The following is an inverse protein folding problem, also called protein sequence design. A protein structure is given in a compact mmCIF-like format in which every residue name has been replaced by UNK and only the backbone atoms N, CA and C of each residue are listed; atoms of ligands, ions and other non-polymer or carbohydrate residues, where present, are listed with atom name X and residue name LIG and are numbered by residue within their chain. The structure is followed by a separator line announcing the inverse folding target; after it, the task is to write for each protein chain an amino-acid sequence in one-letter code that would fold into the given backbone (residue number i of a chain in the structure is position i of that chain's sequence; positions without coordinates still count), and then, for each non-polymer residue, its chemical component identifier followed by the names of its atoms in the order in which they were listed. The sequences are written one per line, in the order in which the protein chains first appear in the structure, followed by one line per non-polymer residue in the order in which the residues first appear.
data_IF_725332501388
#
_entry.id   IF_725332501388
#
_cell.length_a   1.000
_cell.length_b   1.000
_cell.length_c   1.000
_cell.angle_alpha   90.00
_cell.angle_beta   90.00
_cell.angle_gamma   90.00
#
_symmetry.space_group_name_H-M   'P 1'
#
loop_
_entity.id
_entity.type
_entity.pdbx_description
1 polymer ?
#
# COMPACT_ATOMS: atom_id res chain seq x y z
N UNK A 1 -10.90 9.04 6.18
CA UNK A 1 -10.36 10.08 6.46
C UNK A 1 -9.13 9.68 5.89
N UNK A 2 -9.20 10.09 4.60
CA UNK A 2 -7.59 9.93 3.73
C UNK A 2 -7.06 11.50 3.69
N UNK A 3 -6.67 11.80 5.04
CA UNK A 3 -6.10 12.79 5.00
C UNK A 3 -4.68 13.58 3.54
N UNK A 4 -4.94 14.18 2.94
CA UNK A 4 -3.54 14.53 1.71
C UNK A 4 -2.26 14.80 2.52
N UNK A 5 -1.59 13.92 3.07
CA UNK A 5 -0.03 13.63 3.66
C UNK A 5 0.48 14.03 2.70
N UNK A 6 0.42 15.12 2.21
CA UNK A 6 2.01 15.70 1.24
C UNK A 6 3.02 15.14 1.06
N UNK A 7 3.65 14.53 0.31
CA UNK A 7 4.88 14.09 0.18
C UNK A 7 5.38 13.42 1.10
N UNK A 8 5.50 11.86 1.14
CA UNK A 8 6.61 11.11 1.63
C UNK A 8 6.07 9.27 1.20
N UNK A 9 6.78 8.91 0.54
CA UNK A 9 7.13 7.47 0.00
C UNK A 9 5.93 6.85 -1.55
N UNK A 10 5.41 8.36 -1.66
CA UNK A 10 4.52 8.39 -3.04
C UNK A 10 5.31 7.36 -4.16
N UNK A 11 6.55 8.20 -4.82
CA UNK A 11 7.26 7.31 -5.66
C UNK A 11 7.78 6.37 -5.83
N UNK A 12 7.76 5.28 -4.75
CA UNK A 12 8.31 4.20 -3.99
C UNK A 12 7.34 3.59 -4.68
N UNK A 13 6.03 3.49 -3.42
CA UNK A 13 5.07 2.70 -4.16
C UNK A 13 4.76 2.65 -5.17
N UNK A 14 4.50 3.61 -5.79
CA UNK A 14 4.52 3.88 -7.34
C UNK A 14 5.26 3.24 -8.38
N UNK A 15 6.65 3.13 -8.13
CA UNK A 15 7.57 2.48 -8.33
C UNK A 15 7.01 0.79 -7.94
N UNK A 16 6.94 0.69 -7.13
CA UNK A 16 6.06 -0.82 -7.00
C UNK A 16 5.13 -1.25 -7.58
N UNK A 17 4.06 -0.30 -7.45
CA UNK A 17 3.17 -0.89 -8.52
C UNK A 17 3.08 -0.96 -9.96
N UNK A 18 4.22 0.08 -10.51
CA UNK A 18 4.81 0.00 -12.05
C UNK A 18 5.71 -1.65 -12.10
N UNK A 19 6.00 -2.13 -11.47
CA UNK A 19 5.98 -4.07 -12.01
C UNK A 19 5.13 -4.87 -11.87
N UNK A 20 3.85 -4.34 -11.59
CA UNK A 20 2.73 -5.09 -12.37
C UNK A 20 2.29 -4.66 -13.91
N UNK A 21 2.95 -3.63 -13.93
CA UNK A 21 2.35 -2.92 -15.78
C UNK A 21 3.16 -4.54 -16.75
N UNK A 22 4.52 -4.67 -16.48
CA UNK A 22 4.98 -5.87 -17.77
C UNK A 22 4.84 -7.54 -17.40
N UNK A 23 3.97 -7.49 -16.56
CA UNK A 23 3.44 -9.18 -15.87
C UNK A 23 1.76 -8.53 -16.52
N UNK A 24 1.09 -7.80 -16.83
CA UNK A 24 0.19 -7.21 -17.23
C UNK A 24 -0.42 -7.29 -18.70
N UNK A 25 0.97 -6.51 -19.04
CA UNK A 25 1.32 -6.36 -20.86
C UNK A 25 0.88 -7.82 -21.80
N UNK A 26 2.35 -8.78 -20.65
CA UNK A 26 2.39 -10.00 -20.89
C UNK A 26 0.96 -11.15 -21.33
N UNK A 27 0.27 -10.53 -20.12
CA UNK A 27 -1.12 -10.96 -20.03
C UNK A 27 -2.05 -10.75 -21.16
N UNK A 28 -1.58 -9.54 -21.56
CA UNK A 28 -2.79 -8.92 -22.97
C UNK A 28 -2.49 -9.49 -23.94
N UNK A 29 -0.93 -9.29 -23.80
CA UNK A 29 -0.10 -10.00 -25.29
C UNK A 29 -0.35 -11.95 -25.26
N UNK A 30 -0.73 -12.13 -24.55
CA UNK A 30 -0.35 -13.80 -24.08
C UNK A 30 -2.30 -14.11 -24.82
N UNK A 31 -3.49 -13.43 -24.21
CA UNK A 31 -4.36 -13.66 -24.38
C UNK A 31 -5.28 -12.78 -26.19
N UNK A 32 -4.53 -11.83 -27.15
CA UNK A 32 -4.22 -11.42 -28.17
C UNK A 32 -3.57 -12.99 -28.87
N UNK A 33 -2.76 -13.22 -28.61
CA UNK A 33 -1.98 -14.52 -29.47
C UNK A 33 -2.57 -15.85 -29.22
N UNK A 34 -3.55 -16.13 -28.54
CA UNK A 34 -4.32 -17.36 -28.16
C UNK A 34 -3.63 -18.39 -27.02
N UNK A 35 -2.66 -17.60 -26.34
CA UNK A 35 -1.71 -18.65 -25.31
C UNK A 35 -2.58 -19.43 -24.87
N UNK A 36 -1.52 -20.73 -24.19
CA UNK A 36 -2.59 -21.32 -23.38
C UNK A 36 -2.63 -20.72 -21.94
N UNK A 37 -4.11 -20.98 -20.89
CA UNK A 37 -4.58 -20.81 -20.63
C UNK A 37 -3.84 -20.84 -19.26
N UNK A 38 -3.30 -21.93 -18.96
CA UNK A 38 -2.04 -22.03 -17.58
C UNK A 38 -1.35 -21.02 -17.61
N UNK A 39 -0.62 -20.63 -18.76
CA UNK A 39 0.17 -19.17 -18.23
C UNK A 39 -0.58 -17.75 -18.23
N UNK A 40 -1.82 -17.45 -18.46
CA UNK A 40 -2.14 -16.62 -18.10
C UNK A 40 -2.89 -16.44 -16.91
N UNK A 41 -3.35 -17.46 -15.93
CA UNK A 41 -3.43 -17.75 -15.01
C UNK A 41 -2.21 -17.35 -13.96
N UNK A 42 -0.95 -18.14 -14.68
CA UNK A 42 0.28 -17.63 -13.63
C UNK A 42 0.60 -16.28 -13.73
N UNK A 43 0.73 -15.69 -14.66
CA UNK A 43 0.61 -14.66 -14.79
C UNK A 43 -0.11 -13.70 -14.54
N UNK A 44 -1.40 -13.77 -13.84
CA UNK A 44 -2.45 -13.32 -13.21
C UNK A 44 -2.09 -12.99 -11.34
N UNK A 45 -1.40 -14.33 -11.35
CA UNK A 45 -1.28 -14.47 -9.84
C UNK A 45 0.04 -13.64 -9.73
N UNK A 46 1.52 -13.36 -10.54
CA UNK A 46 2.10 -12.45 -10.42
C UNK A 46 1.23 -11.51 -9.97
N UNK A 47 0.74 -10.32 -11.14
CA UNK A 47 0.18 -9.18 -11.15
C UNK A 47 -0.84 -8.83 -9.57
N UNK A 48 -1.52 -10.05 -9.08
CA UNK A 48 -1.86 -10.14 -7.85
C UNK A 48 -0.89 -10.14 -6.75
N UNK A 49 0.13 -11.03 -6.37
CA UNK A 49 0.85 -10.65 -5.93
C UNK A 49 1.48 -9.31 -5.56
N UNK A 50 2.44 -8.82 -6.68
CA UNK A 50 2.76 -7.32 -6.50
C UNK A 50 2.39 -6.43 -6.14
N UNK A 51 0.82 -6.35 -6.50
CA UNK A 51 -0.56 -5.17 -6.06
C UNK A 51 -0.51 -5.64 -4.30
N UNK A 52 -0.59 -7.13 -4.22
CA UNK A 52 -0.86 -7.57 -2.96
C UNK A 52 0.41 -6.58 -2.20
N UNK A 53 0.98 -6.68 -2.35
CA UNK A 53 2.67 -6.35 -1.83
C UNK A 53 3.07 -4.98 -2.00
N UNK A 54 2.63 -3.76 -2.92
CA UNK A 54 2.68 -2.94 -2.85
C UNK A 54 1.23 -2.09 -1.91
N UNK A 55 0.20 -2.74 -1.79
CA UNK A 55 -0.74 -2.78 -1.03
C UNK A 55 -0.31 -2.49 0.82
N UNK A 56 0.41 -3.81 0.99
CA UNK A 56 1.04 -3.52 2.54
C UNK A 56 2.06 -2.97 2.67
N UNK A 57 2.79 -2.37 2.01
CA UNK A 57 3.83 -1.32 1.97
C UNK A 57 3.25 -0.12 2.02
N UNK A 58 2.11 -0.02 1.35
CA UNK A 58 1.58 1.60 1.64
C UNK A 58 0.80 1.43 2.52
N UNK A 59 0.08 0.60 3.48
CA UNK A 59 -0.81 0.40 5.01
C UNK A 59 0.15 0.48 5.60
N UNK A 60 1.86 -0.01 5.54
CA UNK A 60 2.80 -0.37 6.74
C UNK A 60 3.50 1.19 7.04
N UNK A 61 3.67 1.76 5.52
CA UNK A 61 4.48 3.36 5.71
C UNK A 61 3.57 4.52 6.35
N UNK A 62 1.90 3.96 6.12
CA UNK A 62 0.98 5.21 6.52
C UNK A 62 1.02 5.25 8.16
N UNK A 63 0.68 3.36 8.91
CA UNK A 63 0.79 3.16 10.40
C UNK A 63 2.07 3.89 10.60
N UNK A 64 3.38 3.62 10.27
CA UNK A 64 4.76 4.23 11.14
C UNK A 64 4.62 5.71 10.77
N UNK A 65 4.43 6.07 9.79
CA UNK A 65 3.55 7.49 9.57
C UNK A 65 2.96 8.56 11.04
N UNK A 66 1.61 7.42 11.16
CA UNK A 66 0.86 8.24 12.10
C UNK A 66 1.32 7.77 13.53
N UNK A 67 2.22 6.94 14.04
CA UNK A 67 3.04 7.09 14.98
C UNK A 67 4.00 7.69 15.19
N UNK A 68 4.74 7.98 14.47
CA UNK A 68 5.84 9.19 14.03
C UNK A 68 5.17 10.36 14.55
N UNK A 69 4.16 11.26 14.02
CA UNK A 69 3.71 12.46 13.95
C UNK A 69 2.80 11.84 15.48
N UNK A 70 2.27 11.33 16.10
CA UNK A 70 1.97 11.27 17.44
C UNK A 70 3.14 11.36 18.52
N UNK A 71 4.17 10.81 18.22
CA UNK A 71 4.71 10.99 18.59
C UNK A 71 5.81 12.04 18.98
N UNK A 72 6.22 13.11 17.70
CA UNK A 72 6.19 14.33 17.36
C UNK A 72 5.38 14.88 18.21
N UNK A 73 4.15 15.04 18.95
CA UNK A 73 3.02 15.95 19.23
C UNK A 73 3.43 15.31 20.48
N UNK A 74 3.46 14.29 21.16
CA UNK A 74 3.87 14.04 22.52
C UNK A 74 4.97 15.04 23.20
N UNK A 75 6.34 15.15 22.21
CA UNK A 75 7.15 15.77 22.74
C UNK A 75 7.11 17.37 22.51
N UNK A 76 5.76 17.97 21.70
CA UNK A 76 5.41 19.61 21.42
C UNK A 76 5.02 19.47 22.69
N UNK A 77 3.86 18.70 24.08
CA UNK A 77 3.16 18.80 24.81
C UNK A 77 3.73 18.63 26.13
N UNK A 78 4.45 19.04 26.60
CA UNK A 78 4.00 19.19 28.30
C UNK A 78 2.99 20.23 29.07
N UNK A 79 1.73 19.66 28.47
CA UNK A 79 0.77 19.95 28.92
C UNK A 79 -0.21 18.77 29.17
N UNK A 80 -0.76 18.82 30.36
CA UNK A 80 -1.32 17.41 31.31
C UNK A 80 -2.12 16.55 29.96
N UNK A 81 -2.73 15.40 30.03
CA UNK A 81 -3.21 14.32 29.43
C UNK A 81 -4.54 14.21 29.40
N UNK A 82 -5.95 14.70 29.21
CA UNK A 82 -6.62 14.31 29.28
C UNK A 82 -6.90 12.77 28.83
N UNK A 83 -7.53 11.17 29.61
CA UNK A 83 -7.63 9.95 28.70
C UNK A 83 -8.62 9.94 28.63
N UNK A 84 -9.08 9.34 27.18
CA UNK A 84 -10.28 9.14 26.85
C UNK A 84 -9.91 7.64 26.36
N UNK A 85 -9.87 7.05 27.35
CA UNK A 85 -10.52 5.06 27.17
C UNK A 85 -11.71 5.28 27.28
N UNK A 86 -11.89 4.81 25.39
CA UNK A 86 -12.96 4.18 25.25
C UNK A 86 -13.16 4.17 23.51
N UNK A 87 -12.46 3.59 23.12
CA UNK A 87 -13.43 3.08 21.43
C UNK A 87 -12.28 1.75 21.34
N UNK A 88 -12.81 0.60 22.22
CA UNK A 88 -12.81 -0.49 21.59
C UNK A 88 -13.82 -1.56 22.09
N UNK A 89 -14.84 -1.35 20.49
CA UNK A 89 -16.31 -2.54 20.22
C UNK A 89 -16.33 -2.47 18.94
N UNK A 90 -16.22 -3.88 18.77
CA UNK A 90 -16.59 -4.76 17.41
C UNK A 90 -15.34 -5.33 16.81
#
# INVERSE_FOLDING_TARGET
MWQTHRSCNRPEIAKRLKRADDPLLSVVAMIENERPCLGIVLQRHVVGKTITRAKRALIQDHIDRCRDAARASSRATSRPFFSARSVIET
#
